data_IF_860811326660
#
_entry.id   IF_860811326660
#
_cell.length_a   1.000
_cell.length_b   1.000
_cell.length_c   1.000
_cell.angle_alpha   90.00
_cell.angle_beta   90.00
_cell.angle_gamma   90.00
#
_symmetry.space_group_name_H-M   'P 1'
#
loop_
_entity.id
_entity.type
_entity.pdbx_description
1 polymer ?
#
# COMPACT_ATOMS: atom_id res chain seq x y z
N UNK A 1 14.81 -16.78 0.08
CA UNK A 1 14.94 -15.75 1.09
C UNK A 1 13.16 -15.10 0.63
N UNK A 2 12.64 -14.13 1.57
CA UNK A 2 11.46 -13.84 1.17
C UNK A 2 11.02 -12.83 0.39
N UNK A 3 12.28 -12.19 0.06
CA UNK A 3 12.64 -11.20 -1.27
C UNK A 3 12.88 -11.93 -2.26
N UNK A 4 12.91 -13.16 -1.96
CA UNK A 4 13.27 -14.02 -3.56
C UNK A 4 11.97 -14.44 -4.16
N UNK A 5 10.82 -14.83 -2.97
CA UNK A 5 9.61 -15.14 -3.38
C UNK A 5 8.87 -14.43 -3.95
N UNK A 6 8.93 -13.11 -2.89
CA UNK A 6 8.21 -11.75 -3.32
C UNK A 6 8.88 -11.42 -5.55
N UNK A 7 9.85 -11.66 -5.42
CA UNK A 7 10.07 -10.89 -6.48
C UNK A 7 9.89 -12.62 -7.91
N UNK A 8 9.45 -13.38 -7.28
CA UNK A 8 9.20 -15.03 -8.16
C UNK A 8 7.66 -14.81 -8.14
N UNK A 9 6.63 -14.42 -7.44
CA UNK A 9 5.37 -14.10 -7.15
C UNK A 9 4.93 -13.37 -6.65
N UNK A 10 5.08 -11.97 -7.04
CA UNK A 10 4.27 -10.47 -6.97
C UNK A 10 2.60 -11.02 -6.70
N UNK A 11 2.31 -10.81 -5.51
CA UNK A 11 0.75 -10.90 -4.78
C UNK A 11 0.12 -9.80 -4.47
N UNK A 12 -1.12 -9.42 -4.78
CA UNK A 12 -2.15 -8.31 -4.14
C UNK A 12 -3.32 -8.81 -3.55
N UNK A 13 -3.41 -8.47 -1.88
CA UNK A 13 -4.28 -9.07 -0.94
C UNK A 13 -5.46 -8.04 -1.39
N UNK A 14 -6.53 -8.08 -1.39
CA UNK A 14 -7.83 -7.44 -1.61
C UNK A 14 -8.64 -7.91 0.16
N UNK A 15 -8.59 -7.26 0.72
CA UNK A 15 -9.39 -7.18 2.04
C UNK A 15 -10.54 -6.18 2.97
N UNK A 16 -11.33 -6.69 3.34
CA UNK A 16 -12.22 -5.64 3.69
C UNK A 16 -11.87 -4.27 4.63
N UNK A 17 -10.48 -4.72 5.43
CA UNK A 17 -9.93 -3.59 6.22
C UNK A 17 -9.38 -2.50 5.30
N UNK A 18 -9.10 -3.06 3.87
CA UNK A 18 -8.60 -2.12 3.27
C UNK A 18 -8.85 -0.97 3.43
N UNK A 19 -9.93 -0.63 3.75
CA UNK A 19 -10.73 1.03 3.82
C UNK A 19 -9.81 1.78 5.09
N UNK A 20 -9.05 1.02 6.06
CA UNK A 20 -8.16 1.50 6.79
C UNK A 20 -7.00 2.17 6.42
N UNK A 21 -6.29 2.06 5.09
CA UNK A 21 -5.51 2.72 4.51
C UNK A 21 -5.66 3.76 4.10
N UNK A 22 -7.25 4.46 3.70
CA UNK A 22 -8.34 5.79 3.48
C UNK A 22 -8.09 6.37 5.33
N UNK A 23 -9.12 5.80 6.23
CA UNK A 23 -9.03 6.22 7.42
C UNK A 23 -8.40 5.63 8.37
N UNK A 24 -7.71 5.40 8.25
CA UNK A 24 -6.50 4.63 9.29
C UNK A 24 -5.16 5.44 9.84
N UNK A 25 -4.72 4.96 10.05
CA UNK A 25 -3.00 5.54 10.88
C UNK A 25 -1.86 5.57 8.83
N UNK A 26 -1.02 6.43 9.30
CA UNK A 26 -0.29 6.75 8.21
C UNK A 26 0.88 5.37 7.99
N UNK A 27 0.74 4.66 9.03
CA UNK A 27 1.22 3.20 9.15
C UNK A 27 0.93 2.75 7.70
N UNK A 28 -0.33 2.15 7.40
CA UNK A 28 -1.10 1.72 7.11
C UNK A 28 -0.53 1.85 5.68
N UNK A 29 -0.95 3.30 5.25
CA UNK A 29 -0.60 4.33 3.85
C UNK A 29 1.02 3.67 3.11
N UNK A 30 1.98 3.84 4.39
CA UNK A 30 3.45 3.78 4.35
C UNK A 30 3.39 2.38 3.69
N UNK A 31 3.20 1.20 4.34
CA UNK A 31 2.85 -0.24 4.35
C UNK A 31 2.77 -0.35 2.66
N UNK A 32 1.59 0.03 2.33
CA UNK A 32 0.72 -0.07 1.13
C UNK A 32 2.38 0.35 0.12
N UNK A 33 3.02 1.27 0.27
CA UNK A 33 3.49 2.25 -0.74
C UNK A 33 5.24 1.84 -0.83
N UNK A 34 5.01 1.51 0.22
CA UNK A 34 6.97 1.31 0.16
C UNK A 34 6.72 -0.46 -0.11
N UNK A 35 5.70 -1.39 0.26
CA UNK A 35 5.06 -2.74 -0.11
C UNK A 35 5.47 -2.68 -1.69
N UNK A 36 4.83 -1.66 -2.20
CA UNK A 36 4.20 -1.85 -3.69
C UNK A 36 5.81 -1.15 -4.52
N UNK A 37 6.65 -0.37 -3.98
CA UNK A 37 8.00 0.18 -4.47
C UNK A 37 8.81 -0.90 -4.54
N UNK A 38 9.08 -2.14 -3.26
CA UNK A 38 9.98 -2.95 -2.77
C UNK A 38 9.69 -3.82 -3.94
N UNK A 39 8.07 -3.70 -4.45
CA UNK A 39 8.02 -4.97 -5.80
C UNK A 39 8.76 -4.61 -6.86
N UNK A 40 8.70 -3.42 -7.03
CA UNK A 40 8.85 -2.56 -8.85
C UNK A 40 10.84 -2.45 -8.76
N UNK A 41 11.11 -1.89 -7.57
CA UNK A 41 12.68 -1.89 -7.28
C UNK A 41 13.07 -2.21 -5.89
N UNK A 42 13.71 -3.60 -5.87
CA UNK A 42 14.04 -4.50 -5.07
C UNK A 42 15.16 -3.84 -3.94
N UNK A 43 16.09 -2.78 -4.81
CA UNK A 43 16.98 -1.88 -3.90
C UNK A 43 16.38 -1.18 -2.70
N UNK A 44 15.50 -0.24 -3.30
CA UNK A 44 14.32 0.34 -2.64
C UNK A 44 14.30 -0.79 -0.86
N UNK A 45 13.53 -2.14 -1.20
CA UNK A 45 13.61 -3.19 0.12
C UNK A 45 14.76 -2.86 0.80
N UNK A 46 15.65 -3.12 0.58
CA UNK A 46 17.50 -3.33 1.10
C UNK A 46 17.65 -1.64 1.48
N UNK A 47 16.67 -0.89 0.98
CA UNK A 47 17.51 0.98 1.34
C UNK A 47 16.47 1.04 2.99
N UNK A 48 15.32 0.28 2.51
CA UNK A 48 14.10 0.18 4.04
C UNK A 48 14.89 -0.33 4.92
N UNK A 49 15.16 -1.79 4.96
CA UNK A 49 16.12 -2.23 6.00
C UNK A 49 17.71 -1.78 6.04
N UNK A 50 18.35 -1.33 5.55
CA UNK A 50 18.94 -0.16 6.51
C UNK A 50 18.67 0.83 7.04
N UNK A 51 17.76 1.87 6.59
CA UNK A 51 16.99 2.61 7.50
C UNK A 51 16.42 2.14 8.68
N UNK A 52 16.01 1.22 8.82
CA UNK A 52 15.14 0.42 9.85
C UNK A 52 16.34 -0.06 10.80
N UNK A 53 17.72 -0.61 10.62
CA UNK A 53 18.55 -1.05 11.35
C UNK A 53 19.07 0.12 12.00
N UNK A 54 19.60 1.35 11.29
CA UNK A 54 20.05 3.22 11.51
C UNK A 54 19.15 3.69 12.48
N UNK A 55 17.84 3.54 12.24
CA UNK A 55 16.93 3.86 13.25
C UNK A 55 16.65 3.31 14.43
N UNK A 56 16.90 2.42 14.74
CA UNK A 56 16.92 1.14 16.01
C UNK A 56 18.41 1.87 16.51
N UNK A 57 19.52 1.98 16.04
CA UNK A 57 20.57 1.94 16.48
C UNK A 57 20.71 3.69 17.58
N UNK A 58 20.34 4.18 16.25
CA UNK A 58 19.67 5.69 16.81
C UNK A 58 19.17 6.03 18.38
N UNK A 59 17.81 5.08 18.30
CA UNK A 59 16.98 4.85 19.41
C UNK A 59 17.75 4.14 20.70
N UNK A 60 18.67 3.42 20.64
CA UNK A 60 19.23 2.99 21.39
C UNK A 60 20.36 3.85 21.82
N UNK A 61 20.89 4.27 21.20
CA UNK A 61 21.58 5.43 21.81
C UNK A 61 21.11 6.72 22.65
N UNK A 62 19.79 7.00 22.05
CA UNK A 62 19.20 7.93 22.63
C UNK A 62 18.99 7.50 24.26
N UNK A 63 18.50 6.29 24.77
CA UNK A 63 17.86 5.83 25.67
C UNK A 63 19.18 5.69 26.11
N UNK A 64 20.36 4.98 25.78
CA UNK A 64 21.45 4.93 26.64
C UNK A 64 22.48 6.15 26.91
N UNK A 65 22.13 7.40 26.96
CA UNK A 65 22.27 8.58 26.72
C UNK A 65 23.75 8.73 25.83
N UNK A 66 23.98 7.82 25.04
CA UNK A 66 25.78 7.39 24.48
C UNK A 66 25.37 8.37 23.33
N UNK A 67 26.26 9.76 23.51
CA UNK A 67 25.98 10.39 22.69
C UNK A 67 27.27 10.34 21.55
N UNK A 68 28.01 9.63 21.70
CA UNK A 68 29.68 9.69 20.91
C UNK A 68 29.26 8.31 19.66
N UNK A 69 29.80 9.58 18.77
CA UNK A 69 29.46 9.17 17.12
C UNK A 69 27.77 9.11 17.11
N UNK A 70 26.92 10.03 17.33
CA UNK A 70 25.88 10.39 17.26
C UNK A 70 25.73 10.85 15.94
N UNK A 71 26.44 12.16 15.66
CA UNK A 71 26.44 12.58 14.54
C UNK A 71 26.96 11.76 13.33
N UNK A 72 27.51 11.04 13.29
CA UNK A 72 27.78 9.90 12.23
C UNK A 72 26.54 8.93 12.17
N UNK A 73 25.85 8.79 12.95
CA UNK A 73 24.62 7.86 12.94
C UNK A 73 23.43 8.57 12.19
N UNK A 74 23.32 9.82 12.09
CA UNK A 74 22.54 10.80 12.45
C UNK A 74 22.69 11.34 10.54
N UNK A 75 24.04 11.33 9.83
CA UNK A 75 24.05 11.22 8.91
C UNK A 75 23.78 10.48 7.84
N UNK A 76 24.42 8.97 8.33
CA UNK A 76 23.93 7.80 7.57
C UNK A 76 22.47 7.85 7.84
N UNK A 77 21.34 7.82 8.65
CA UNK A 77 20.31 7.68 9.11
C UNK A 77 19.64 9.44 8.00
N UNK A 78 20.30 10.03 7.57
CA UNK A 78 19.58 11.16 6.99
C UNK A 78 20.55 10.55 5.28
N UNK A 79 21.18 9.82 5.23
CA UNK A 79 21.60 9.51 3.42
C UNK A 79 20.58 8.43 2.73
N UNK A 80 20.32 7.77 4.17
CA UNK A 80 19.23 6.27 3.85
C UNK A 80 17.55 7.49 3.99
N UNK A 81 17.13 8.23 4.53
CA UNK A 81 15.76 8.60 4.11
C UNK A 81 15.72 9.62 2.97
N UNK A 82 16.82 10.01 2.56
CA UNK A 82 16.61 11.36 1.06
C UNK A 82 16.53 9.75 0.15
N UNK A 83 17.28 8.94 0.03
CA UNK A 83 17.15 7.96 -0.74
C UNK A 83 15.66 6.68 -0.64
N UNK A 84 14.85 6.82 0.33
CA UNK A 84 13.58 6.30 0.86
C UNK A 84 12.32 7.49 0.18
N UNK A 85 12.57 8.84 0.72
CA UNK A 85 12.03 9.76 0.43
C UNK A 85 11.90 10.31 -1.13
N UNK A 86 13.13 10.58 -2.24
CA UNK A 86 13.15 10.62 -3.59
C UNK A 86 12.66 9.31 -3.73
N UNK A 87 12.61 8.19 -3.80
CA UNK A 87 12.08 6.99 -4.42
C UNK A 87 10.48 7.23 -3.99
N UNK A 88 9.99 7.40 -2.59
CA UNK A 88 8.31 7.59 -2.14
C UNK A 88 7.92 8.56 -3.44
N UNK A 89 8.73 9.70 -3.65
CA UNK A 89 7.98 11.00 -4.01
C UNK A 89 7.78 10.55 -5.83
N UNK A 90 8.88 9.84 -6.69
CA UNK A 90 8.83 9.35 -8.01
C UNK A 90 7.58 8.32 -8.05
N UNK A 91 7.55 7.33 -6.89
CA UNK A 91 6.38 6.71 -7.26
C UNK A 91 5.14 7.13 -7.15
N UNK A 92 4.85 7.73 -6.30
CA UNK A 92 3.53 8.38 -6.01
C UNK A 92 3.31 9.09 -7.37
N UNK A 93 4.59 10.07 -8.27
CA UNK A 93 3.98 10.85 -9.12
C UNK A 93 3.46 9.72 -10.47
N UNK A 94 3.55 8.36 -10.17
CA UNK A 94 3.29 7.31 -11.16
C UNK A 94 2.16 7.01 -11.06
N UNK A 95 1.32 7.03 -9.12
CA UNK A 95 0.41 5.88 -9.05
C UNK A 95 -0.39 7.47 -9.27
N UNK A 96 -0.06 8.57 -9.15
CA UNK A 96 -0.96 9.71 -9.13
C UNK A 96 -1.66 9.91 -10.86
N UNK A 97 -0.27 9.74 -11.49
CA UNK A 97 -0.79 9.66 -12.96
C UNK A 97 -1.82 8.76 -13.78
N UNK A 98 -1.18 7.49 -13.14
CA UNK A 98 -2.39 6.44 -13.12
C UNK A 98 -3.72 6.59 -12.19
N UNK A 99 -4.01 6.99 -11.24
CA UNK A 99 -5.23 7.53 -10.92
C UNK A 99 -5.78 8.53 -12.01
N UNK A 100 -5.47 9.71 -11.99
CA UNK A 100 -5.67 10.37 -13.36
C UNK A 100 -6.62 9.91 -14.18
N UNK A 101 -5.82 8.47 -14.73
CA UNK A 101 -6.45 8.02 -16.22
C UNK A 101 -7.21 6.52 -16.04
N UNK A 102 -7.30 6.71 -14.44
CA UNK A 102 -8.57 5.71 -14.13
C UNK A 102 -9.79 5.88 -14.08
N UNK A 103 -11.28 5.89 -14.42
CA UNK A 103 -12.23 5.13 -14.76
C UNK A 103 -12.91 4.92 -12.99
N UNK A 104 -12.36 6.22 -11.83
CA UNK A 104 -13.02 5.71 -11.14
C UNK A 104 -14.33 5.88 -10.53
N UNK A 105 -14.88 5.13 -9.43
CA UNK A 105 -16.21 5.59 -9.35
C UNK A 105 -16.56 6.86 -9.03
N UNK A 106 -17.92 7.32 -9.22
CA UNK A 106 -18.34 8.37 -8.95
C UNK A 106 -18.48 9.19 -7.90
N UNK A 107 -18.38 10.49 -8.05
CA UNK A 107 -17.75 10.96 -6.49
C UNK A 107 -16.47 10.71 -6.43
N UNK A 108 -15.41 10.24 -6.92
CA UNK A 108 -14.05 10.00 -6.89
C UNK A 108 -12.97 10.69 -7.62
N UNK A 109 -14.05 11.98 -8.38
CA UNK A 109 -13.15 12.32 -9.21
C UNK A 109 -12.19 13.06 -8.97
N UNK A 110 -11.06 13.64 -9.63
CA UNK A 110 -9.82 13.98 -9.30
C UNK A 110 -8.99 13.88 -7.77
N UNK A 111 -9.26 13.00 -7.48
CA UNK A 111 -8.78 12.17 -6.24
C UNK A 111 -7.32 11.88 -6.49
N UNK A 112 -6.30 12.09 -5.40
CA UNK A 112 -4.67 11.96 -5.51
C UNK A 112 -3.98 12.18 -4.56
N UNK A 113 -3.57 11.30 -4.28
CA UNK A 113 -2.30 11.41 -3.05
C UNK A 113 -1.19 12.04 -2.98
N UNK A 114 -1.19 12.95 -1.74
CA UNK A 114 0.15 14.36 -1.23
C UNK A 114 0.85 13.28 -0.23
N UNK A 115 1.83 13.21 -0.93
CA UNK A 115 3.21 13.34 -0.22
C UNK A 115 3.44 14.05 1.55
N UNK A 116 3.37 13.74 2.71
CA UNK A 116 3.53 14.55 3.59
C UNK A 116 4.84 14.33 4.58
N UNK A 117 5.63 14.52 4.02
CA UNK A 117 7.61 14.54 4.80
C UNK A 117 6.58 15.18 6.45
N UNK A 118 7.35 14.65 7.17
CA UNK A 118 7.50 14.73 8.90
C UNK A 118 8.40 15.66 9.17
N UNK A 119 9.11 16.31 8.56
CA UNK A 119 10.84 17.22 8.57
C UNK A 119 10.74 18.02 7.49
N UNK A 120 10.91 19.55 7.23
CA UNK A 120 10.95 20.71 6.59
C UNK A 120 12.02 20.47 6.24
N UNK A 121 13.63 20.20 6.53
CA UNK A 121 14.79 20.35 5.95
C UNK A 121 14.98 19.47 5.15
N UNK A 122 16.06 19.58 3.93
CA UNK A 122 16.53 18.66 2.81
C UNK A 122 17.25 17.68 3.51
N UNK A 123 18.03 18.29 4.52
CA UNK A 123 19.18 17.51 5.23
C UNK A 123 18.48 17.13 6.46
N UNK A 124 18.02 15.65 6.74
CA UNK A 124 17.47 15.60 7.60
C UNK A 124 18.29 15.35 9.10
N UNK A 125 19.56 15.04 8.59
CA UNK A 125 20.54 14.93 9.76
C UNK A 125 20.55 16.20 10.62
N UNK A 126 20.27 17.73 10.52
CA UNK A 126 20.11 18.93 11.06
C UNK A 126 19.07 18.64 11.44
N UNK A 127 17.58 18.63 11.19
CA UNK A 127 16.88 18.11 11.83
C UNK A 127 16.76 17.11 13.40
N UNK A 128 17.20 15.89 13.23
CA UNK A 128 17.93 15.50 14.02
C UNK A 128 18.67 16.05 15.05
N UNK A 129 19.83 16.36 14.71
CA UNK A 129 20.69 17.44 15.88
C UNK A 129 19.63 17.99 16.49
N UNK A 130 18.75 19.25 16.09
CA UNK A 130 17.93 20.19 17.04
C UNK A 130 17.13 19.11 17.43
N UNK A 131 16.65 18.53 17.29
CA UNK A 131 15.76 17.42 18.24
C UNK A 131 16.22 16.46 18.77
N UNK A 132 17.32 16.50 19.10
CA UNK A 132 18.75 15.24 20.37
C UNK A 132 17.93 15.16 21.56
N UNK A 133 17.73 16.92 22.26
CA UNK A 133 17.40 16.76 23.56
C UNK A 133 16.08 15.69 23.42
N UNK A 134 15.09 16.43 22.68
CA UNK A 134 13.72 15.84 23.09
C UNK A 134 13.36 14.48 22.48
N UNK A 135 14.21 13.79 21.76
CA UNK A 135 14.39 12.78 21.24
C UNK A 135 15.01 11.65 22.27
N UNK A 136 15.90 12.30 23.17
CA UNK A 136 16.33 11.46 24.20
C UNK A 136 15.53 11.20 25.39
N UNK A 137 14.24 12.75 25.36
CA UNK A 137 13.52 12.16 26.92
C UNK A 137 12.76 11.35 25.88
N UNK A 138 12.14 10.86 25.65
CA UNK A 138 10.87 10.36 24.73
C UNK A 138 11.48 8.68 23.91
N UNK A 139 13.17 8.90 24.37
CA UNK A 139 13.69 7.62 24.07
C UNK A 139 13.47 6.99 22.23
N UNK A 140 12.80 7.70 21.61
CA UNK A 140 12.93 7.42 20.28
C UNK A 140 12.92 8.50 19.07
N UNK A 141 12.95 8.68 17.79
CA UNK A 141 13.08 9.19 17.03
C UNK A 141 12.18 9.97 16.46
N UNK A 142 11.93 11.19 16.33
CA UNK A 142 10.00 11.61 15.55
C UNK A 142 10.46 12.08 14.41
N UNK A 143 11.41 12.49 14.19
CA UNK A 143 11.72 12.80 12.17
C UNK A 143 12.22 12.08 11.45
N UNK A 144 11.56 11.93 10.17
CA UNK A 144 12.08 10.62 9.39
C UNK A 144 10.80 10.14 8.49
N UNK A 145 11.52 9.39 7.38
CA UNK A 145 10.23 8.62 6.33
C UNK A 145 9.40 7.92 7.19
N UNK A 146 9.76 7.20 8.43
CA UNK A 146 9.24 5.95 9.18
C UNK A 146 7.74 7.03 9.83
N UNK A 147 7.47 8.70 10.14
CA UNK A 147 6.68 9.01 10.28
C UNK A 147 5.91 10.17 9.29
N UNK A 148 6.32 9.66 8.16
CA UNK A 148 5.62 10.65 6.49
C UNK A 148 4.55 9.76 6.71
N UNK A 149 3.39 10.72 5.91
CA UNK A 149 2.05 10.35 5.44
C UNK A 149 2.02 10.29 4.23
N UNK A 150 1.29 9.23 3.02
CA UNK A 150 0.80 9.63 2.42
C UNK A 150 -1.27 9.46 2.34
N UNK A 151 -1.64 11.03 2.06
CA UNK A 151 -2.68 11.44 2.37
C UNK A 151 -3.76 11.07 1.10
N UNK A 152 -4.69 10.65 0.80
CA UNK A 152 -5.91 10.69 -0.18
C UNK A 152 -6.84 11.74 0.37
N UNK A 153 -6.71 12.56 -1.01
CA UNK A 153 -7.56 14.10 -1.03
C UNK A 153 -8.13 14.46 -2.34
N UNK A 154 -9.36 15.03 -2.03
CA UNK A 154 -10.13 15.22 -3.40
C UNK A 154 -8.98 16.97 -3.63
N UNK A 155 -9.96 17.53 -4.71
CA UNK A 155 -9.38 19.06 -4.45
C UNK A 155 -9.66 19.77 -3.28
N UNK A 156 -10.72 19.51 -2.70
CA UNK A 156 -11.21 20.13 -1.35
C UNK A 156 -10.95 19.30 -0.27
N UNK A 157 -9.70 18.49 -0.07
CA UNK A 157 -9.74 18.26 1.21
C UNK A 157 -9.74 16.45 1.33
N UNK A 158 -9.17 16.46 2.61
CA UNK A 158 -8.59 15.20 2.68
C UNK A 158 -10.12 14.22 2.63
N UNK A 159 -9.97 13.05 1.67
CA UNK A 159 -10.83 11.86 1.30
C UNK A 159 -11.98 11.70 2.63
N UNK A 160 -10.94 11.20 3.81
CA UNK A 160 -11.78 10.47 4.84
C UNK A 160 -12.83 11.72 5.44
N UNK A 161 -12.54 12.97 5.54
CA UNK A 161 -13.95 14.03 5.89
C UNK A 161 -15.26 14.22 5.23
N UNK A 162 -15.05 13.73 3.97
CA UNK A 162 -15.96 13.52 2.73
C UNK A 162 -16.64 12.19 2.17
N UNK A 163 -16.10 11.59 2.23
CA UNK A 163 -16.14 10.41 1.38
C UNK A 163 -17.36 9.43 2.18
N UNK A 164 -18.50 9.24 2.20
CA UNK A 164 -19.12 7.99 2.83
C UNK A 164 -18.50 6.65 3.31
N UNK A 165 -19.25 5.79 3.52
CA UNK A 165 -18.14 4.49 4.25
C UNK A 165 -18.08 3.59 2.71
N UNK A 166 -19.16 3.77 2.09
CA UNK A 166 -19.67 2.80 1.09
C UNK A 166 -18.35 3.82 -0.51
N UNK A 167 -18.54 4.69 -0.10
CA UNK A 167 -17.22 5.29 -1.34
C UNK A 167 -15.69 5.13 -0.92
N UNK A 168 -15.72 5.13 0.51
CA UNK A 168 -14.45 4.59 0.88
C UNK A 168 -13.96 3.35 0.64
N UNK A 169 -14.91 2.16 1.00
CA UNK A 169 -14.29 0.47 0.69
C UNK A 169 -14.19 0.27 -1.51
N UNK A 170 -15.36 1.68 -1.90
CA UNK A 170 -14.68 1.06 -3.22
C UNK A 170 -13.41 1.87 -3.59
N UNK A 171 -13.23 2.48 -3.24
CA UNK A 171 -12.12 3.64 -3.73
C UNK A 171 -10.77 3.27 -3.13
N UNK A 172 -11.04 2.55 -1.91
CA UNK A 172 -9.77 1.72 -1.61
C UNK A 172 -9.52 0.28 -2.45
N UNK A 173 -10.62 -0.42 -2.73
CA UNK A 173 -10.39 -1.25 -3.71
C UNK A 173 -9.83 -0.93 -5.20
N UNK A 174 -10.02 0.42 -5.90
CA UNK A 174 -9.84 1.00 -7.31
C UNK A 174 -8.16 0.94 -6.87
N UNK A 175 -8.13 1.91 -5.55
CA UNK A 175 -6.64 2.13 -5.53
C UNK A 175 -5.86 0.94 -5.76
N UNK A 176 -5.85 -0.24 -5.11
CA UNK A 176 -5.15 -1.54 -5.30
C UNK A 176 -5.52 -2.03 -6.22
N UNK A 177 -6.58 -2.10 -7.19
CA UNK A 177 -6.63 -2.17 -8.45
C UNK A 177 -5.63 -1.61 -9.29
N UNK A 178 -5.70 -0.11 -9.17
CA UNK A 178 -4.17 0.54 -10.04
C UNK A 178 -2.68 0.11 -9.42
N UNK A 179 -2.71 -0.20 -8.47
CA UNK A 179 -1.19 -0.60 -7.75
C UNK A 179 -1.09 -1.87 -7.98
N UNK A 180 -2.30 -3.11 -8.84
CA UNK A 180 -2.06 -4.39 -9.46
C UNK A 180 -1.55 -3.69 -11.39
N UNK A 181 -2.07 -2.79 -11.57
CA UNK A 181 -1.80 -2.31 -13.02
C UNK A 181 -0.66 -1.68 -13.31
N UNK A 182 -0.17 -0.94 -12.31
CA UNK A 182 1.52 -0.38 -12.51
C UNK A 182 2.26 -1.64 -12.23
N UNK A 183 2.01 -2.72 -11.43
CA UNK A 183 2.87 -3.67 -11.18
C UNK A 183 2.92 -4.64 -12.73
N UNK A 184 1.48 -4.66 -13.30
CA UNK A 184 1.25 -5.75 -14.60
C UNK A 184 2.63 -4.78 -15.38
N UNK A 185 2.19 -3.92 -15.80
CA UNK A 185 2.62 -2.60 -17.00
C UNK A 185 4.55 -2.53 -16.62
N UNK A 186 5.30 -2.73 -15.05
CA UNK A 186 6.60 -2.66 -14.71
C UNK A 186 6.96 -3.91 -14.72
N UNK A 187 6.63 -4.62 -14.01
CA UNK A 187 7.48 -5.98 -14.15
C UNK A 187 7.56 -7.08 -15.28
N UNK A 188 6.38 -6.40 -16.09
CA UNK A 188 6.02 -7.57 -17.10
C UNK A 188 5.56 -8.99 -16.67
N UNK A 189 5.26 -8.85 -15.54
CA UNK A 189 4.96 -10.15 -14.79
C UNK A 189 3.55 -9.53 -14.48
N UNK A 190 2.45 -10.86 -14.37
CA UNK A 190 1.19 -10.45 -13.92
C UNK A 190 1.05 -11.21 -12.18
N UNK A 191 0.58 -10.29 -11.54
CA UNK A 191 0.55 -10.49 -10.38
C UNK A 191 -0.84 -11.71 -10.06
N UNK A 192 -0.44 -11.76 -8.66
CA UNK A 192 -1.48 -13.11 -8.59
C UNK A 192 -2.90 -12.06 -7.32
N UNK A 193 -4.04 -12.46 -7.67
CA UNK A 193 -4.45 -11.55 -7.08
C UNK A 193 -5.56 -12.01 -5.95
N UNK A 194 -5.73 -12.07 -4.61
CA UNK A 194 -6.35 -12.27 -3.58
C UNK A 194 -7.48 -11.78 -2.97
N UNK A 195 -8.70 -12.40 -3.16
CA UNK A 195 -9.49 -11.42 -2.98
C UNK A 195 -10.49 -11.63 -1.99
N UNK A 196 -10.78 -11.31 -1.04
CA UNK A 196 -11.61 -11.88 0.42
C UNK A 196 -12.71 -11.39 0.58
N UNK A 197 -13.70 -11.95 0.36
CA UNK A 197 -14.99 -11.57 0.65
C UNK A 197 -15.54 -9.94 0.69
N UNK A 198 -15.27 -9.39 -0.53
CA UNK A 198 -15.18 -7.53 -0.50
C UNK A 198 -16.50 -7.58 -1.19
N UNK A 199 -17.03 -8.57 -2.17
CA UNK A 199 -17.99 -8.88 -3.09
C UNK A 199 -19.25 -8.49 -2.40
N UNK A 200 -19.34 -9.02 -1.22
CA UNK A 200 -20.60 -9.00 -0.52
C UNK A 200 -21.04 -7.49 0.27
N UNK A 201 -19.93 -6.63 0.37
CA UNK A 201 -20.15 -5.11 0.68
C UNK A 201 -20.24 -4.14 -0.55
N UNK A 202 -20.34 -4.43 -1.75
CA UNK A 202 -20.37 -3.28 -2.62
C UNK A 202 -21.70 -3.57 -3.51
N UNK A 203 -22.24 -2.51 -3.85
CA UNK A 203 -23.40 -2.63 -4.47
C UNK A 203 -23.02 -3.15 -6.33
N UNK A 204 -23.95 -3.60 -7.34
CA UNK A 204 -24.30 -4.27 -8.17
C UNK A 204 -23.51 -3.30 -9.46
N UNK A 205 -23.28 -2.06 -9.71
CA UNK A 205 -23.11 -1.41 -10.02
C UNK A 205 -21.61 -1.28 -10.41
N UNK A 206 -20.78 -1.04 -8.64
CA UNK A 206 -19.68 -1.02 -8.42
C UNK A 206 -18.67 -2.50 -8.92
N UNK A 207 -19.49 -3.30 -8.13
CA UNK A 207 -18.91 -5.16 -8.50
C UNK A 207 -18.58 -5.12 -9.99
N UNK A 208 -19.47 -5.07 -11.16
CA UNK A 208 -19.27 -5.22 -12.33
C UNK A 208 -18.44 -4.26 -12.51
N UNK A 209 -18.38 -2.57 -12.39
CA UNK A 209 -17.07 -2.58 -12.54
C UNK A 209 -15.11 -3.18 -12.32
N UNK A 210 -15.73 -3.23 -11.03
CA UNK A 210 -14.41 -3.91 -10.74
C UNK A 210 -14.13 -5.11 -11.31
N UNK A 211 -15.60 -6.02 -11.55
CA UNK A 211 -15.04 -7.33 -12.08
C UNK A 211 -14.33 -7.25 -13.88
N UNK A 212 -15.09 -6.26 -14.52
CA UNK A 212 -14.24 -5.82 -15.73
C UNK A 212 -13.03 -4.99 -15.75
N UNK A 213 -12.39 -4.18 -14.44
CA UNK A 213 -10.25 -4.11 -14.16
C UNK A 213 -10.10 -5.33 -14.12
N UNK A 214 -10.72 -6.04 -13.59
CA UNK A 214 -9.60 -7.50 -12.61
C UNK A 214 -9.58 -8.21 -14.52
N UNK A 215 -10.75 -8.48 -15.02
CA UNK A 215 -10.67 -9.29 -16.21
C UNK A 215 -9.56 -8.57 -17.12
N UNK A 216 -9.81 -7.24 -17.27
CA UNK A 216 -8.43 -6.58 -17.97
C UNK A 216 -7.42 -6.71 -17.75
N UNK A 217 -6.88 -7.32 -16.66
CA UNK A 217 -5.27 -7.19 -15.98
C UNK A 217 -5.04 -8.90 -16.61
N UNK A 218 -5.81 -9.75 -16.93
CA UNK A 218 -5.58 -11.36 -17.45
C UNK A 218 -4.47 -11.75 -16.73
N UNK A 219 -5.15 -12.17 -15.57
CA UNK A 219 -3.91 -12.23 -13.93
C UNK A 219 -4.62 -13.68 -13.49
N UNK A 220 -4.43 -14.20 -12.74
CA UNK A 220 -4.63 -14.96 -11.23
C UNK A 220 -5.14 -14.11 -10.62
N UNK A 221 -6.40 -14.39 -10.31
CA UNK A 221 -7.64 -14.23 -9.00
C UNK A 221 -7.88 -15.37 -8.28
N UNK A 222 -7.75 -15.21 -7.26
CA UNK A 222 -8.79 -16.23 -6.13
C UNK A 222 -9.36 -15.21 -5.34
N UNK A 223 -10.31 -15.46 -5.35
CA UNK A 223 -11.62 -15.07 -4.47
C UNK A 223 -12.68 -16.22 -3.98
N UNK A 224 -12.52 -15.62 -2.35
CA UNK A 224 -13.15 -16.01 -1.80
C UNK A 224 -14.67 -15.51 -1.47
N UNK A 225 -16.08 -16.39 -1.25
CA UNK A 225 -17.16 -15.61 -1.14
C UNK A 225 -18.05 -16.54 -0.22
N UNK A 226 -18.98 -15.82 0.39
CA UNK A 226 -20.33 -16.48 1.29
C UNK A 226 -20.67 -17.25 0.36
N UNK A 227 -21.20 -16.94 -0.72
CA UNK A 227 -22.51 -17.40 -1.69
C UNK A 227 -21.69 -17.15 -3.25
N UNK A 228 -21.91 -18.32 -3.89
CA UNK A 228 -21.21 -18.55 -4.81
C UNK A 228 -22.39 -17.35 -5.93
N UNK A 229 -23.71 -17.45 -5.91
CA UNK A 229 -24.83 -16.67 -6.93
C UNK A 229 -24.68 -15.25 -6.80
N UNK A 230 -23.65 -14.61 -5.88
CA UNK A 230 -23.23 -12.89 -5.31
C UNK A 230 -22.18 -12.80 -6.95
N UNK A 231 -21.38 -13.92 -7.43
CA UNK A 231 -20.31 -13.67 -7.99
C UNK A 231 -20.78 -14.45 -9.46
N UNK A 232 -21.47 -15.57 -9.61
CA UNK A 232 -21.76 -16.16 -11.42
C UNK A 232 -22.07 -15.01 -12.01
N UNK A 233 -23.16 -14.50 -11.79
CA UNK A 233 -24.08 -13.79 -13.06
C UNK A 233 -22.36 -12.13 -13.39
N UNK A 234 -21.75 -12.17 -12.87
CA UNK A 234 -20.95 -11.64 -12.81
C UNK A 234 -19.42 -11.33 -14.08
N UNK A 235 -19.23 -13.16 -13.75
CA UNK A 235 -17.71 -13.02 -14.60
C UNK A 235 -18.47 -13.38 -16.08
N UNK A 236 -17.67 -12.80 -16.96
CA UNK A 236 -17.74 -13.46 -18.66
C UNK A 236 -16.55 -14.25 -18.59
N UNK A 237 -15.85 -14.47 -18.07
CA UNK A 237 -14.18 -15.26 -18.46
C UNK A 237 -14.76 -17.23 -17.25
N UNK A 238 -14.40 -17.60 -17.70
CA UNK A 238 -14.29 -18.95 -17.50
C UNK A 238 -13.36 -19.32 -15.89
N UNK A 239 -14.38 -19.73 -15.05
CA UNK A 239 -13.51 -20.06 -13.62
C UNK A 239 -13.85 -20.94 -13.44
N UNK A 240 -12.93 -21.46 -12.00
CA UNK A 240 -13.04 -23.12 -11.53
C UNK A 240 -13.58 -22.16 -10.01
N UNK A 241 -14.57 -23.13 -9.44
CA UNK A 241 -15.41 -23.04 -8.19
C UNK A 241 -15.09 -24.13 -7.55
N UNK A 242 -14.53 -23.88 -6.22
CA UNK A 242 -13.97 -24.87 -4.94
C UNK A 242 -15.43 -24.30 -4.24
N UNK A 243 -15.94 -25.40 -3.13
CA UNK A 243 -17.18 -25.34 -2.19
C UNK A 243 -15.95 -26.13 -0.47
N UNK A 244 -15.77 -24.88 0.24
CA UNK A 244 -15.45 -25.94 1.97
C UNK A 244 -16.56 -25.75 2.30
N UNK A 245 -16.72 -27.29 2.57
CA UNK A 245 -17.54 -28.26 3.68
C UNK A 245 -17.21 -28.09 5.30
N UNK A 246 -18.33 -28.32 5.99
CA UNK A 246 -17.93 -28.16 7.60
C UNK A 246 -16.71 -29.54 8.11
N UNK A 247 -16.10 -29.45 8.63
CA UNK A 247 -14.86 -30.08 8.33
C UNK A 247 -13.32 -29.87 7.69
N UNK A 248 -13.51 -29.13 6.61
CA UNK A 248 -12.52 -28.83 5.79
C UNK A 248 -12.20 -29.34 4.60
N UNK A 249 -13.02 -30.06 4.49
CA UNK A 249 -13.16 -30.72 3.07
C UNK A 249 -13.58 -29.23 1.67
N UNK A 250 -12.57 -30.01 0.72
CA UNK A 250 -12.60 -29.01 -0.36
C UNK A 250 -13.11 -29.78 -1.32
N UNK A 251 -14.47 -29.39 -1.89
CA UNK A 251 -14.97 -30.03 -3.20
C UNK A 251 -15.25 -29.01 -4.63
N UNK A 252 -14.39 -29.16 -5.68
CA UNK A 252 -14.29 -28.90 -6.71
C UNK A 252 -15.88 -29.22 -6.86
N UNK A 253 -16.40 -27.68 -7.23
CA UNK A 253 -17.87 -27.15 -7.95
C UNK A 253 -17.26 -27.49 -9.72
N UNK A 254 -18.63 -26.74 -10.27
CA UNK A 254 -18.71 -27.11 -11.54
C UNK A 254 -18.26 -25.92 -12.76
N UNK A 255 -17.30 -26.02 -13.38
CA UNK A 255 -16.78 -25.08 -14.26
C UNK A 255 -18.21 -24.27 -15.05
N UNK A 256 -18.13 -22.87 -15.07
CA UNK A 256 -19.00 -22.03 -16.01
C UNK A 256 -18.51 -22.49 -17.12
N UNK A 257 -19.62 -23.03 -17.84
CA UNK A 257 -19.61 -22.65 -19.33
C UNK A 257 -19.19 -21.65 -19.91
#
# INVERSE_FOLDING_TARGET
SFKELMMLFPFLSFEPEDKDMITGEPELRRRFFDRMISYLEPSYYDELLRYQKLLKQRNQLLKEKAFQNMDFWEKELSLSAQKIASRRGVYLDIFNQALKKAKLPIGAEGVFFLYKKNYEQEDLSLTLKKDRPLDTRLGFTKAGPHRDDFLLQFPLGVVKHFASQGQIKTLSFYIKLIGAQIFAQRLKKKPILLIDDIFAELDSSNRKKILLGLEELETQVLITAVNKDSLTPLFQKKFFSFQTQLGGHIQKGEENE
#
